data_IF_156601139412
#
_entry.id   IF_156601139412
#
_cell.length_a   1.000
_cell.length_b   1.000
_cell.length_c   1.000
_cell.angle_alpha   90.00
_cell.angle_beta   90.00
_cell.angle_gamma   90.00
#
_symmetry.space_group_name_H-M   'P 1'
#
loop_
_entity.id
_entity.type
_entity.pdbx_description
1 polymer ?
#
# COMPACT_ATOMS: atom_id res chain seq x y z
N UNK A 1 -22.71 12.73 -20.14
CA UNK A 1 -23.14 11.67 -20.66
C UNK A 1 -21.78 11.11 -21.84
N UNK A 2 -20.71 11.43 -21.09
CA UNK A 2 -19.95 10.61 -21.47
C UNK A 2 -20.18 9.34 -22.39
N UNK A 3 -19.94 8.40 -23.67
CA UNK A 3 -20.15 7.14 -23.49
C UNK A 3 -18.89 6.28 -24.03
N UNK A 4 -19.37 5.36 -22.94
CA UNK A 4 -17.87 3.92 -22.29
C UNK A 4 -17.01 3.75 -23.81
N UNK A 5 -15.88 4.44 -23.80
CA UNK A 5 -14.85 4.17 -25.05
C UNK A 5 -14.08 2.80 -24.13
N UNK A 6 -13.89 1.96 -25.16
CA UNK A 6 -13.08 1.03 -24.84
C UNK A 6 -11.98 0.81 -26.12
N UNK A 7 -10.85 0.32 -26.02
CA UNK A 7 -9.75 0.78 -26.92
C UNK A 7 -9.53 -0.89 -27.58
N UNK A 8 -9.86 -0.22 -29.03
CA UNK A 8 -10.20 -1.45 -30.25
C UNK A 8 -11.23 -2.31 -30.36
N UNK A 9 -12.49 -1.85 -29.19
CA UNK A 9 -14.19 -1.97 -29.30
C UNK A 9 -14.82 -1.04 -30.43
N UNK A 10 -15.60 -1.32 -31.32
CA UNK A 10 -16.25 -0.45 -31.88
C UNK A 10 -17.90 -0.10 -30.68
N UNK A 11 -18.78 0.81 -30.88
CA UNK A 11 -19.98 0.83 -29.92
C UNK A 11 -20.94 -0.35 -29.83
N UNK A 12 -20.84 -0.70 -31.61
CA UNK A 12 -21.47 -1.94 -30.83
C UNK A 12 -21.14 -3.38 -30.07
N UNK A 13 -19.88 -3.27 -30.72
CA UNK A 13 -19.05 -4.81 -29.58
C UNK A 13 -19.02 -4.42 -28.20
N UNK A 14 -19.01 -2.70 -27.82
CA UNK A 14 -18.92 -2.48 -26.44
C UNK A 14 -20.54 -2.45 -25.53
N UNK A 15 -21.62 -2.45 -26.54
CA UNK A 15 -22.56 -2.72 -25.89
C UNK A 15 -23.14 -4.50 -26.25
N UNK A 16 -22.42 -5.29 -26.90
CA UNK A 16 -22.71 -6.58 -26.93
C UNK A 16 -22.01 -6.95 -25.43
N UNK A 17 -20.25 -6.56 -25.08
CA UNK A 17 -20.08 -6.84 -23.95
C UNK A 17 -20.69 -6.58 -23.14
N UNK A 18 -20.97 -5.33 -22.32
CA UNK A 18 -21.91 -5.17 -21.51
C UNK A 18 -22.91 -6.17 -21.70
N UNK A 19 -24.00 -6.70 -22.32
CA UNK A 19 -24.82 -7.10 -22.28
C UNK A 19 -24.28 -8.72 -21.62
N UNK A 20 -23.01 -8.93 -22.25
CA UNK A 20 -22.53 -10.28 -21.49
C UNK A 20 -22.19 -10.59 -20.37
N UNK A 21 -21.68 -9.18 -19.92
CA UNK A 21 -21.45 -9.42 -18.36
C UNK A 21 -22.81 -10.01 -17.30
N UNK A 22 -24.10 -9.77 -17.71
CA UNK A 22 -25.42 -10.23 -16.63
C UNK A 22 -25.06 -11.45 -16.20
N UNK A 23 -24.21 -12.83 -17.04
CA UNK A 23 -24.53 -13.97 -17.00
C UNK A 23 -23.47 -14.36 -15.83
N UNK A 24 -22.31 -13.49 -15.81
CA UNK A 24 -21.37 -13.79 -14.61
C UNK A 24 -21.45 -13.18 -13.88
N UNK A 25 -22.79 -12.49 -13.06
CA UNK A 25 -22.83 -11.55 -11.85
C UNK A 25 -23.57 -13.11 -10.83
N UNK A 26 -22.95 -12.62 -9.29
CA UNK A 26 -23.50 -14.19 -8.90
C UNK A 26 -22.79 -15.17 -8.99
N UNK A 27 -21.12 -15.28 -9.68
CA UNK A 27 -20.48 -16.63 -9.97
C UNK A 27 -19.35 -16.45 -8.96
N UNK A 28 -18.73 -15.22 -8.14
CA UNK A 28 -17.61 -15.20 -7.30
C UNK A 28 -16.67 -14.77 -7.90
N UNK A 29 -16.71 -14.61 -9.31
CA UNK A 29 -15.53 -14.03 -10.47
C UNK A 29 -15.31 -11.99 -9.81
N UNK A 30 -14.46 -12.17 -9.69
CA UNK A 30 -14.19 -10.38 -9.63
C UNK A 30 -13.91 -9.40 -10.67
N UNK A 31 -14.41 -8.46 -10.64
CA UNK A 31 -14.35 -7.56 -11.86
C UNK A 31 -13.39 -7.55 -13.31
N UNK A 32 -11.94 -8.38 -12.93
CA UNK A 32 -11.10 -8.17 -13.76
C UNK A 32 -11.62 -9.98 -14.38
N UNK A 33 -11.82 -10.59 -13.74
CA UNK A 33 -12.35 -11.72 -15.10
C UNK A 33 -13.87 -11.63 -15.53
N UNK A 34 -14.86 -10.73 -15.21
CA UNK A 34 -15.45 -10.63 -15.95
C UNK A 34 -15.42 -9.79 -16.91
N UNK A 35 -14.56 -8.64 -16.66
CA UNK A 35 -13.72 -7.92 -17.97
C UNK A 35 -13.32 -8.68 -18.63
N UNK A 36 -12.13 -10.03 -18.50
CA UNK A 36 -11.56 -10.67 -19.96
C UNK A 36 -12.22 -11.29 -20.65
N UNK A 37 -13.66 -11.81 -19.67
CA UNK A 37 -14.47 -12.63 -20.40
C UNK A 37 -15.52 -12.19 -21.18
N UNK A 38 -15.66 -11.13 -21.30
CA UNK A 38 -16.36 -10.38 -21.86
C UNK A 38 -15.94 -9.00 -22.90
N UNK A 39 -15.15 -8.84 -22.86
CA UNK A 39 -14.29 -7.98 -23.73
C UNK A 39 -12.70 -7.87 -24.09
N UNK A 40 -12.86 -9.19 -25.02
CA UNK A 40 -11.45 -9.32 -25.57
C UNK A 40 -10.52 -9.37 -24.85
N UNK A 41 -10.70 -10.06 -23.50
CA UNK A 41 -9.35 -10.22 -23.18
C UNK A 41 -8.85 -9.14 -22.57
N UNK A 42 -9.19 -8.40 -22.04
CA UNK A 42 -9.15 -7.23 -21.67
C UNK A 42 -9.49 -6.96 -19.92
N UNK A 43 -8.86 -7.69 -19.48
CA UNK A 43 -9.01 -7.39 -17.96
C UNK A 43 -9.33 -6.37 -17.46
N UNK A 44 -9.08 -5.12 -17.79
CA UNK A 44 -8.56 -3.90 -17.14
C UNK A 44 -10.40 -2.58 -18.12
N UNK A 45 -10.93 -3.65 -18.79
CA UNK A 45 -12.20 -2.73 -19.73
C UNK A 45 -13.33 -2.62 -18.90
N UNK A 46 -13.57 -2.68 -17.21
CA UNK A 46 -13.88 -2.45 -15.93
C UNK A 46 -13.45 -2.02 -15.44
N UNK A 47 -11.94 -1.27 -15.05
CA UNK A 47 -11.69 -0.77 -14.16
C UNK A 47 -11.95 0.34 -14.17
N UNK A 48 -12.71 1.12 -12.88
CA UNK A 48 -13.04 2.22 -12.58
C UNK A 48 -14.80 2.73 -13.55
N UNK A 49 -15.55 1.46 -13.44
CA UNK A 49 -17.05 1.27 -14.32
C UNK A 49 -17.88 0.94 -13.09
N UNK A 50 -17.05 0.52 -12.13
CA UNK A 50 -18.43 -0.26 -10.96
C UNK A 50 -19.75 0.14 -11.32
N UNK A 51 -19.70 2.26 -10.67
CA UNK A 51 -20.60 3.03 -11.21
C UNK A 51 -21.92 3.00 -12.10
N UNK A 52 -20.97 2.37 -13.47
CA UNK A 52 -22.17 1.87 -15.08
C UNK A 52 -22.85 0.69 -14.76
N UNK A 53 -22.23 -0.52 -14.09
CA UNK A 53 -22.84 -1.30 -13.91
C UNK A 53 -23.70 -1.32 -13.05
N UNK A 54 -23.50 -0.55 -11.78
CA UNK A 54 -24.26 -0.43 -10.91
C UNK A 54 -25.88 -0.06 -11.59
N UNK A 55 -25.55 0.81 -12.64
CA UNK A 55 -26.49 1.47 -13.23
C UNK A 55 -27.32 0.70 -14.27
N UNK A 56 -26.63 -0.40 -15.11
CA UNK A 56 -27.18 -1.42 -15.90
C UNK A 56 -27.39 -2.57 -15.00
N UNK A 57 -27.36 -3.01 -14.16
CA UNK A 57 -27.69 -4.43 -13.35
C UNK A 57 -27.78 -3.97 -12.31
N UNK A 58 -28.59 -2.73 -11.45
CA UNK A 58 -28.61 -2.48 -9.84
C UNK A 58 -27.95 -3.72 -9.07
N UNK A 59 -28.68 -4.10 -8.05
CA UNK A 59 -28.16 -4.46 -6.68
C UNK A 59 -27.32 -5.65 -6.97
N UNK A 60 -27.69 -6.39 -8.28
CA UNK A 60 -26.86 -7.36 -9.02
C UNK A 60 -24.98 -7.52 -8.75
N UNK A 61 -24.99 -6.13 -9.52
CA UNK A 61 -23.72 -6.01 -9.61
C UNK A 61 -22.99 -5.34 -7.80
N UNK A 62 -23.20 -5.23 -7.19
CA UNK A 62 -22.86 -5.54 -5.72
C UNK A 62 -22.26 -6.81 -5.63
N UNK A 63 -23.08 -8.16 -6.37
CA UNK A 63 -22.37 -9.36 -5.91
C UNK A 63 -21.10 -9.60 -6.48
N UNK A 64 -20.40 -8.87 -7.17
CA UNK A 64 -19.11 -9.18 -7.33
C UNK A 64 -17.88 -9.29 -6.72
N UNK A 65 -17.38 -9.73 -6.19
CA UNK A 65 -16.49 -9.53 -4.99
C UNK A 65 -15.36 -8.76 -4.93
N UNK A 66 -15.07 -8.02 -4.02
CA UNK A 66 -13.84 -7.01 -4.32
C UNK A 66 -12.68 -7.69 -4.68
N UNK A 67 -11.26 -7.29 -5.35
CA UNK A 67 -9.97 -8.11 -5.91
C UNK A 67 -9.23 -8.55 -4.72
N UNK A 68 -8.92 -9.50 -4.08
CA UNK A 68 -8.13 -9.74 -2.98
C UNK A 68 -6.41 -8.89 -2.76
N UNK A 69 -6.15 -8.31 -1.64
CA UNK A 69 -5.03 -7.31 -1.57
C UNK A 69 -4.39 -8.59 -1.46
N UNK A 70 -3.18 -9.07 -1.96
CA UNK A 70 -2.21 -10.04 -1.51
C UNK A 70 -0.86 -9.09 -1.46
N UNK A 71 -0.65 -9.04 -0.04
CA UNK A 71 0.61 -8.69 0.94
C UNK A 71 1.40 -10.28 1.10
N UNK A 72 2.95 -9.59 1.25
CA UNK A 72 4.09 -10.25 1.74
C UNK A 72 4.25 -10.23 3.07
N UNK A 73 4.35 -11.29 3.79
CA UNK A 73 4.84 -11.01 5.30
C UNK A 73 6.17 -11.83 5.79
N UNK A 74 6.50 -11.29 6.82
CA UNK A 74 7.29 -12.28 7.64
C UNK A 74 7.54 -11.81 9.02
N UNK A 75 7.01 -13.10 9.85
CA UNK A 75 6.29 -12.83 11.25
C UNK A 75 7.37 -13.99 12.28
N UNK A 76 8.28 -14.05 12.23
CA UNK A 76 8.72 -15.00 13.42
C UNK A 76 8.23 -15.13 14.39
N UNK A 77 8.41 -16.26 15.40
CA UNK A 77 7.70 -16.46 16.47
C UNK A 77 8.15 -15.60 17.52
N UNK A 78 6.89 -15.45 17.70
CA UNK A 78 6.82 -14.28 19.74
C UNK A 78 7.17 -13.03 19.24
N UNK A 79 7.54 -12.47 17.97
CA UNK A 79 6.95 -10.91 17.23
C UNK A 79 5.43 -10.17 18.48
N UNK A 80 5.80 -8.81 18.99
CA UNK A 80 4.46 -8.30 19.23
C UNK A 80 4.20 -6.73 18.61
N UNK A 81 4.48 -6.61 17.90
CA UNK A 81 5.03 -5.28 17.14
C UNK A 81 4.89 -5.65 15.35
N UNK A 82 4.36 -4.61 14.92
CA UNK A 82 4.16 -4.67 13.25
C UNK A 82 4.50 -3.55 12.38
N UNK A 83 5.38 -4.11 11.49
CA UNK A 83 6.13 -2.57 10.68
C UNK A 83 5.76 -3.13 9.11
N UNK A 84 5.04 -2.07 8.91
CA UNK A 84 4.49 -2.12 7.78
C UNK A 84 5.59 -1.10 6.64
N UNK A 85 6.06 -1.59 5.80
CA UNK A 85 7.12 -0.95 4.82
C UNK A 85 6.84 -1.10 3.34
N UNK A 86 7.18 0.14 3.01
CA UNK A 86 6.72 0.14 1.34
C UNK A 86 7.66 -0.49 0.51
N UNK A 87 8.92 0.20 0.48
CA UNK A 87 9.90 -0.67 -0.71
C UNK A 87 10.23 -1.83 0.00
N UNK A 88 10.59 -2.56 -1.69
CA UNK A 88 10.65 -3.61 -1.57
C UNK A 88 11.73 -4.38 -1.10
N UNK A 89 13.15 -3.50 -1.46
CA UNK A 89 14.69 -3.62 -1.02
C UNK A 89 14.86 -3.68 0.37
N UNK A 90 14.23 -2.29 1.06
CA UNK A 90 14.38 -2.09 2.01
C UNK A 90 13.34 -2.87 3.08
N UNK A 91 12.46 -3.83 2.35
CA UNK A 91 11.49 -5.26 3.65
C UNK A 91 12.30 -6.48 3.28
N UNK A 92 13.30 -6.74 2.40
CA UNK A 92 14.06 -7.84 1.99
C UNK A 92 14.97 -7.50 2.95
N UNK A 93 15.90 -6.26 2.86
CA UNK A 93 17.31 -6.21 4.11
C UNK A 93 16.64 -6.29 5.49
N UNK A 94 15.35 -6.25 5.82
CA UNK A 94 14.61 -5.89 6.84
C UNK A 94 14.84 -7.86 7.28
N UNK A 95 13.95 -8.08 6.80
CA UNK A 95 13.83 -9.65 6.71
C UNK A 95 15.27 -10.38 6.83
N UNK A 96 16.66 -9.94 6.70
CA UNK A 96 17.71 -10.62 6.80
C UNK A 96 18.40 -9.95 8.03
N UNK A 97 18.20 -8.98 8.65
CA UNK A 97 17.99 -8.37 9.80
C UNK A 97 17.50 -7.35 10.60
N UNK A 98 16.36 -8.16 11.29
CA UNK A 98 14.90 -7.98 11.47
C UNK A 98 15.29 -6.96 12.93
N UNK A 99 14.07 -6.16 13.02
CA UNK A 99 14.30 -5.23 14.20
C UNK A 99 13.92 -6.09 15.23
N UNK A 100 13.78 -6.18 16.27
CA UNK A 100 13.40 -6.98 17.43
C UNK A 100 12.33 -6.73 17.61
N UNK A 101 11.39 -7.73 18.19
CA UNK A 101 10.39 -8.19 18.29
C UNK A 101 9.07 -7.86 16.75
N UNK A 102 9.97 -7.33 15.84
CA UNK A 102 8.62 -6.91 14.71
C UNK A 102 8.37 -8.17 13.51
N UNK A 103 7.19 -8.43 13.50
CA UNK A 103 6.54 -8.97 11.91
C UNK A 103 7.04 -7.60 10.94
N UNK A 104 7.09 -8.20 9.96
CA UNK A 104 7.49 -7.29 8.72
C UNK A 104 6.34 -7.69 7.38
N UNK A 105 5.61 -6.44 7.04
CA UNK A 105 4.55 -6.37 5.90
C UNK A 105 5.14 -5.70 4.67
N UNK A 106 5.41 -6.81 3.71
CA UNK A 106 5.84 -5.72 2.43
C UNK A 106 4.32 -5.01 1.73
N UNK A 107 4.02 -3.86 1.72
CA UNK A 107 2.62 -3.04 1.49
C UNK A 107 2.95 -3.04 -0.06
N UNK A 108 4.04 -3.27 -1.10
CA UNK A 108 3.33 -3.13 -2.52
C UNK A 108 3.27 -2.37 -3.10
N UNK A 109 3.52 -1.02 -2.63
CA UNK A 109 2.96 0.43 -3.08
C UNK A 109 1.90 0.76 -2.96
N UNK A 110 0.74 0.95 -1.87
CA UNK A 110 -0.47 0.53 -1.37
C UNK A 110 -0.95 2.15 -1.79
N UNK A 111 -0.74 2.72 -2.66
CA UNK A 111 -1.59 3.79 -3.02
C UNK A 111 -3.10 3.62 -3.62
N UNK A 112 -3.33 2.73 -3.78
CA UNK A 112 -5.03 2.40 -4.05
C UNK A 112 -5.67 1.27 -3.43
N UNK A 113 -5.34 0.95 -2.27
CA UNK A 113 -5.86 -0.25 -1.00
C UNK A 113 -5.72 0.42 0.21
N UNK A 114 -5.20 1.61 0.85
CA UNK A 114 -6.07 1.63 2.01
C UNK A 114 -7.36 1.24 2.93
N UNK A 115 -8.10 1.81 1.59
CA UNK A 115 -9.50 1.23 1.92
C UNK A 115 -9.62 -0.39 1.77
N UNK A 116 -8.92 -1.08 1.61
CA UNK A 116 -9.33 -2.33 1.34
C UNK A 116 -8.28 -3.50 2.26
N UNK A 117 -7.99 -3.11 3.56
CA UNK A 117 -6.86 -3.57 4.53
C UNK A 117 -8.12 -4.47 5.53
N UNK A 118 -9.08 -4.61 5.34
CA UNK A 118 -10.08 -5.52 5.88
C UNK A 118 -9.88 -6.64 5.79
N UNK A 119 -9.55 -7.86 6.72
CA UNK A 119 -9.20 -9.41 7.11
C UNK A 119 -9.78 -9.88 5.65
N UNK A 120 -11.23 -9.73 5.19
CA UNK A 120 -12.05 -10.32 4.22
C UNK A 120 -11.15 -10.16 2.60
N UNK A 121 -10.70 -8.94 2.60
CA UNK A 121 -10.20 -8.72 0.97
C UNK A 121 -8.40 -9.14 1.39
N UNK A 122 -7.84 -8.75 2.44
CA UNK A 122 -6.48 -9.09 2.05
C UNK A 122 -6.41 -10.81 2.67
N UNK A 123 -5.16 -10.65 1.68
CA UNK A 123 -4.14 -12.21 2.04
C UNK A 123 -2.49 -12.15 2.17
N UNK A 124 -2.07 -12.90 2.87
CA UNK A 124 -0.39 -12.81 3.08
C UNK A 124 -0.54 -14.00 2.15
N UNK A 125 0.67 -14.06 1.59
CA UNK A 125 1.73 -14.68 1.52
C UNK A 125 3.43 -14.54 2.15
N UNK A 126 3.42 -15.95 2.96
CA UNK A 126 4.11 -15.60 4.07
C UNK A 126 5.93 -16.24 3.57
N UNK A 127 7.01 -15.39 4.26
CA UNK A 127 8.39 -15.84 3.72
C UNK A 127 8.54 -17.20 4.83
N UNK A 128 9.04 -18.24 4.89
CA UNK A 128 10.40 -19.07 5.10
C UNK A 128 10.56 -18.53 7.25
N UNK A 129 10.04 -19.15 7.94
CA UNK A 129 9.81 -19.00 9.24
C UNK A 129 9.09 -18.04 9.92
N UNK A 130 8.09 -18.09 9.19
CA UNK A 130 6.91 -16.82 9.83
C UNK A 130 5.54 -17.94 10.69
N UNK A 131 5.09 -16.89 11.71
CA UNK A 131 4.30 -17.31 12.48
C UNK A 131 2.49 -17.04 11.72
N UNK A 132 2.23 -17.82 10.42
CA UNK A 132 0.77 -17.19 10.00
C UNK A 132 -0.38 -16.48 11.05
N UNK A 133 -0.44 -17.40 11.93
CA UNK A 133 -1.50 -17.76 12.83
C UNK A 133 -1.62 -16.68 13.78
N UNK A 134 -0.38 -16.67 14.44
CA UNK A 134 0.06 -15.26 15.21
C UNK A 134 -0.14 -14.10 14.99
N UNK A 135 -0.27 -13.77 13.28
CA UNK A 135 -0.21 -12.52 12.52
C UNK A 135 -1.45 -12.61 12.11
N UNK A 136 -1.93 -13.23 12.10
CA UNK A 136 -3.24 -12.90 11.39
C UNK A 136 -4.02 -12.48 12.90
N UNK A 137 -3.95 -13.23 13.79
CA UNK A 137 -4.24 -12.87 15.23
C UNK A 137 -4.45 -11.17 15.34
N UNK A 138 -2.92 -10.86 14.81
CA UNK A 138 -2.70 -9.57 15.26
C UNK A 138 -2.82 -8.22 14.03
N UNK A 139 -2.96 -9.07 13.28
CA UNK A 139 -3.48 -7.86 12.20
C UNK A 139 -4.98 -7.51 12.43
N UNK A 140 -4.69 -5.86 12.23
CA UNK A 140 -6.18 -5.10 12.13
C UNK A 140 -6.64 -5.15 14.16
N UNK A 141 -5.48 -6.24 14.91
CA UNK A 141 -5.87 -5.82 15.98
C UNK A 141 -5.59 -4.18 16.75
N UNK A 142 -6.31 -3.22 17.44
CA UNK A 142 -6.24 -2.44 18.10
C UNK A 142 -5.58 -2.16 18.71
N UNK A 143 -5.26 -3.21 19.66
CA UNK A 143 -4.09 -3.11 21.05
C UNK A 143 -3.13 -3.29 20.00
N UNK A 144 -2.54 -4.02 18.55
CA UNK A 144 -1.10 -3.99 18.23
C UNK A 144 -0.51 -2.59 18.04
N UNK A 145 0.78 -2.59 18.15
CA UNK A 145 1.87 -1.31 18.37
C UNK A 145 2.07 -1.57 17.09
N UNK A 146 2.07 -0.85 15.78
CA UNK A 146 1.81 -0.84 14.55
C UNK A 146 2.57 0.64 13.82
N UNK A 147 3.72 0.31 13.21
CA UNK A 147 4.64 0.90 12.19
C UNK A 147 4.38 1.08 10.85
N UNK A 148 4.98 2.46 10.01
CA UNK A 148 5.12 2.39 8.46
C UNK A 148 6.16 3.36 8.94
N UNK A 149 7.02 2.75 7.68
CA UNK A 149 8.10 2.84 7.39
C UNK A 149 7.91 2.99 5.55
N UNK A 150 8.39 3.85 4.92
CA UNK A 150 8.40 4.14 3.67
C UNK A 150 8.99 5.56 2.91
N UNK A 151 9.29 6.00 1.68
CA UNK A 151 10.19 7.08 1.18
C UNK A 151 9.32 8.62 1.98
N UNK A 152 10.71 9.19 2.54
CA UNK A 152 10.25 10.50 3.33
C UNK A 152 10.05 11.17 1.91
N UNK A 153 8.75 11.47 1.87
CA UNK A 153 8.15 12.46 0.71
C UNK A 153 6.67 12.50 0.78
N UNK A 154 5.92 13.31 0.45
CA UNK A 154 4.48 13.75 0.34
C UNK A 154 3.60 12.60 0.23
N UNK A 155 4.13 11.65 -1.08
CA UNK A 155 3.35 10.46 -1.28
C UNK A 155 3.53 9.19 -0.15
N UNK A 156 4.73 9.11 0.34
CA UNK A 156 4.91 8.15 1.56
C UNK A 156 4.42 8.65 2.62
N UNK A 157 4.26 10.17 3.09
CA UNK A 157 2.92 10.52 4.38
C UNK A 157 1.49 10.15 4.06
N UNK A 158 1.14 10.73 2.27
CA UNK A 158 -0.13 10.39 2.05
C UNK A 158 -0.86 8.66 1.91
N UNK A 159 0.36 7.78 2.04
CA UNK A 159 0.23 6.47 2.13
C UNK A 159 0.00 6.22 3.70
N UNK A 160 0.96 7.24 4.36
CA UNK A 160 0.63 6.84 6.25
C UNK A 160 -0.91 7.22 6.91
N UNK A 161 -1.41 8.68 6.17
CA UNK A 161 -2.06 9.07 6.35
C UNK A 161 -3.55 7.57 5.91
N UNK A 162 -3.56 7.57 5.06
CA UNK A 162 -4.36 6.30 4.47
C UNK A 162 -4.57 5.06 5.30
N UNK A 163 -3.61 4.35 5.31
CA UNK A 163 -3.02 3.41 6.50
C UNK A 163 -3.98 4.22 7.63
N UNK A 164 -3.82 5.01 8.28
CA UNK A 164 -4.51 4.99 9.59
C UNK A 164 -6.11 5.43 9.36
N UNK A 165 -6.50 5.17 8.27
CA UNK A 165 -8.15 5.24 8.13
C UNK A 165 -8.27 3.49 8.72
N UNK A 166 -7.62 2.52 8.64
CA UNK A 166 -7.68 1.09 8.80
C UNK A 166 -6.96 0.76 10.45
N UNK A 167 -5.62 1.48 10.23
CA UNK A 167 -5.23 1.33 11.63
C UNK A 167 -5.04 2.45 12.64
N UNK A 168 -6.27 3.12 13.24
CA UNK A 168 -5.94 4.21 13.69
C UNK A 168 -4.82 4.38 14.50
N UNK A 169 -3.98 3.73 15.56
CA UNK A 169 -2.60 3.31 16.21
C UNK A 169 -1.50 3.19 15.41
N UNK A 170 -1.57 3.81 13.77
CA UNK A 170 -0.59 3.01 13.23
C UNK A 170 0.60 4.63 13.28
N UNK A 171 2.01 4.35 14.03
CA UNK A 171 2.80 5.56 13.49
C UNK A 171 3.99 5.41 12.65
N UNK A 172 4.92 6.39 12.64
CA UNK A 172 5.93 6.46 11.48
C UNK A 172 7.03 5.37 12.39
N UNK A 173 7.74 5.07 11.63
CA UNK A 173 8.89 4.28 12.70
C UNK A 173 9.79 5.27 12.74
N UNK A 174 10.23 5.75 13.78
CA UNK A 174 11.15 6.78 13.95
C UNK A 174 12.87 6.28 13.74
N UNK A 175 12.77 4.28 13.78
CA UNK A 175 14.17 4.14 13.69
C UNK A 175 14.63 4.35 11.97
N UNK A 176 13.38 4.57 11.44
CA UNK A 176 13.76 4.51 10.00
C UNK A 176 13.49 5.60 9.02
N UNK A 177 13.10 6.65 10.09
CA UNK A 177 12.58 8.01 9.33
C UNK A 177 13.78 8.63 10.41
N UNK A 178 14.44 8.61 11.40
CA UNK A 178 15.27 9.49 11.68
C UNK A 178 16.44 9.65 10.66
N UNK A 179 17.12 8.81 10.54
CA UNK A 179 18.15 8.73 9.84
C UNK A 179 18.28 9.35 8.12
N UNK A 180 17.15 8.91 7.46
CA UNK A 180 16.37 9.66 6.28
C UNK A 180 16.34 11.18 6.68
N UNK A 181 15.85 11.78 8.02
CA UNK A 181 15.55 13.29 7.86
C UNK A 181 17.29 13.57 8.25
N UNK A 182 18.10 13.49 8.88
CA UNK A 182 19.42 13.50 9.00
C UNK A 182 20.34 13.93 8.23
N UNK A 183 19.75 12.84 6.74
CA UNK A 183 20.42 13.37 5.16
C UNK A 183 19.84 14.08 5.04
N UNK A 184 18.43 14.18 5.28
CA UNK A 184 17.76 15.23 4.19
C UNK A 184 18.52 17.05 4.89
N UNK A 185 18.49 16.98 6.27
CA UNK A 185 18.77 18.10 6.44
C UNK A 185 20.26 18.83 6.37
N UNK A 186 21.39 17.64 6.46
CA UNK A 186 22.72 17.86 6.34
C UNK A 186 22.67 17.88 4.85
N UNK A 187 22.68 16.64 3.85
CA UNK A 187 23.17 16.74 2.69
C UNK A 187 22.15 16.52 1.63
N UNK A 188 20.87 17.02 2.18
CA UNK A 188 19.42 17.21 0.86
C UNK A 188 19.12 16.16 0.32
N UNK A 189 17.93 16.56 -0.41
CA UNK A 189 17.40 15.07 -1.15
C UNK A 189 17.50 15.84 -2.33
N UNK A 190 16.76 14.72 -3.58
CA UNK A 190 16.39 14.90 -4.87
C UNK A 190 14.70 15.88 -4.69
N UNK A 191 15.19 16.78 -5.96
CA UNK A 191 13.94 17.98 -5.69
C UNK A 191 12.75 16.99 -6.42
N UNK A 192 11.24 17.11 -6.40
CA UNK A 192 10.57 16.36 -7.11
C UNK A 192 10.59 16.32 -8.28
N UNK A 193 10.92 17.58 -9.23
CA UNK A 193 11.05 17.93 -10.48
C UNK A 193 12.65 17.41 -10.88
N UNK A 194 13.14 16.38 -10.25
CA UNK A 194 14.79 15.44 -10.89
C UNK A 194 13.87 14.18 -10.95
N UNK A 195 12.58 13.79 -10.51
CA UNK A 195 12.16 12.57 -10.45
C UNK A 195 10.63 12.39 -11.00
N UNK A 196 10.62 11.09 -11.13
CA UNK A 196 8.96 11.66 -12.19
C UNK A 196 8.04 11.38 -10.74
N UNK A 197 8.07 12.01 -9.77
CA UNK A 197 7.29 12.37 -8.50
C UNK A 197 7.19 14.00 -8.68
N UNK A 198 6.68 14.55 -9.82
CA UNK A 198 6.00 15.99 -9.64
C UNK A 198 4.55 16.23 -9.44
N UNK A 199 3.38 15.00 -9.36
CA UNK A 199 2.42 15.44 -9.20
C UNK A 199 2.11 14.83 -7.37
N UNK A 200 3.19 14.75 -6.79
CA UNK A 200 2.85 14.64 -5.01
C UNK A 200 2.12 15.99 -4.26
N UNK A 201 0.99 15.64 -3.86
CA UNK A 201 0.15 16.73 -3.06
C UNK A 201 0.66 16.68 -1.19
N UNK A 202 0.83 17.47 -0.69
CA UNK A 202 0.77 17.62 0.48
C UNK A 202 -0.43 17.41 1.29
N UNK A 203 -0.44 15.77 2.42
CA UNK A 203 -0.92 15.15 2.46
C UNK A 203 -2.19 16.29 3.92
N UNK A 204 -1.92 17.61 4.06
CA UNK A 204 -1.93 18.32 5.40
C UNK A 204 -1.32 17.53 6.57
N UNK A 205 -2.16 17.09 7.37
CA UNK A 205 -1.66 16.44 8.38
C UNK A 205 -2.60 14.82 8.17
N UNK A 206 -1.22 14.07 8.95
CA UNK A 206 -1.12 12.41 9.03
C UNK A 206 -2.51 12.13 10.39
N UNK A 207 -2.13 12.66 11.04
CA UNK A 207 -2.53 12.38 12.77
C UNK A 207 -1.49 10.94 13.12
N UNK A 208 -0.30 11.17 12.79
CA UNK A 208 0.58 10.74 13.51
C UNK A 208 1.76 11.98 14.28
N UNK A 209 1.80 12.15 15.18
CA UNK A 209 2.55 12.88 15.95
C UNK A 209 3.77 13.10 15.97
N UNK A 210 4.23 12.74 15.37
CA UNK A 210 5.82 11.99 14.63
C UNK A 210 5.51 12.69 13.31
N UNK A 211 4.80 12.32 12.26
CA UNK A 211 5.17 12.91 11.18
C UNK A 211 4.41 14.40 11.15
N UNK A 212 3.34 14.56 11.96
CA UNK A 212 2.86 16.11 11.96
C UNK A 212 3.97 17.29 12.31
N UNK A 213 4.68 17.26 13.29
CA UNK A 213 5.55 17.63 13.69
C UNK A 213 7.11 17.77 13.57
N UNK A 214 7.55 16.40 12.76
CA UNK A 214 8.99 16.55 12.56
C UNK A 214 8.83 16.46 11.03
N UNK A 215 8.32 15.65 10.56
CA UNK A 215 9.01 14.99 8.99
C UNK A 215 8.02 16.08 8.13
N UNK A 216 6.83 16.26 8.05
CA UNK A 216 5.74 17.37 7.13
C UNK A 216 6.87 18.47 6.86
N UNK A 217 6.83 19.42 8.16
CA UNK A 217 7.63 20.12 8.43
C UNK A 217 8.96 20.27 7.32
N UNK A 218 9.92 19.52 7.65
CA UNK A 218 10.93 19.60 6.80
C UNK A 218 10.75 19.52 5.61
N UNK A 219 9.77 18.13 5.01
CA UNK A 219 9.49 18.02 4.01
C UNK A 219 9.27 19.66 3.02
N UNK A 220 8.39 19.84 4.14
CA UNK A 220 7.91 21.61 3.54
C UNK A 220 9.02 22.65 3.59
N UNK A 221 9.91 22.84 4.41
CA UNK A 221 11.15 23.29 4.65
C UNK A 221 12.22 23.13 3.68
N UNK A 222 12.08 21.97 2.94
CA UNK A 222 13.25 21.63 2.14
C UNK A 222 13.11 21.74 0.31
N UNK A 223 11.73 21.11 0.44
CA UNK A 223 10.94 20.81 -1.01
C UNK A 223 11.71 19.97 -1.86
N UNK A 224 12.65 18.92 -0.72
CA UNK A 224 13.19 17.97 -1.53
C UNK A 224 12.87 16.70 -1.04
N UNK A 225 12.76 15.68 -0.95
CA UNK A 225 12.24 13.73 -0.85
C UNK A 225 13.18 12.96 -0.57
N UNK A 226 13.55 12.04 -0.05
CA UNK A 226 14.21 11.39 0.42
C UNK A 226 14.17 9.62 -0.13
N UNK A 227 14.55 8.67 -1.10
CA UNK A 227 14.07 7.45 -1.00
C UNK A 227 14.07 6.50 -0.30
N UNK A 228 13.36 5.61 0.55
CA UNK A 228 13.81 4.77 1.59
C UNK A 228 15.21 3.84 1.43
N UNK A 229 15.92 3.84 0.41
CA UNK A 229 16.79 3.28 0.49
C UNK A 229 17.87 3.46 0.34
N UNK A 230 18.14 4.81 0.25
CA UNK A 230 18.89 6.26 0.74
C UNK A 230 20.10 5.32 2.27
N UNK A 231 18.84 4.64 3.08
CA UNK A 231 19.31 4.71 3.87
C UNK A 231 19.80 2.87 4.67
N UNK A 232 20.83 2.17 4.92
CA UNK A 232 20.55 1.23 5.66
C UNK A 232 20.53 1.10 7.33
N UNK A 233 19.73 0.09 7.54
CA UNK A 233 18.87 -0.02 9.31
C UNK A 233 20.33 -0.95 9.70
N UNK A 234 21.16 -0.98 10.42
CA UNK A 234 22.33 -2.15 10.98
C UNK A 234 21.40 -2.89 11.95
N UNK A 235 21.66 -4.37 11.71
CA UNK A 235 21.16 -5.14 12.53
C UNK A 235 21.41 -4.62 14.13
N UNK A 236 20.44 -5.09 15.06
CA UNK A 236 19.85 -4.58 16.37
C UNK A 236 21.42 -5.02 17.08
N UNK A 237 22.15 -6.68 16.99
CA UNK A 237 23.67 -6.69 17.38
C UNK A 237 24.91 -6.59 16.83
N UNK A 238 24.98 -5.45 15.93
CA UNK A 238 26.10 -5.02 15.36
C UNK A 238 26.84 -4.29 16.30
N UNK A 239 27.03 -5.38 17.37
CA UNK A 239 28.00 -4.20 18.66
C UNK A 239 29.17 -3.34 17.66
N UNK A 240 29.11 -2.11 18.41
CA UNK A 240 30.28 -0.99 18.08
C UNK A 240 31.66 -1.72 18.31
N UNK A 241 32.16 -2.47 17.57
CA UNK A 241 33.59 -2.56 17.07
C UNK A 241 34.28 -1.59 16.48
N UNK A 242 34.77 -0.95 18.47
CA UNK A 242 35.64 0.24 17.99
C UNK A 242 36.96 0.01 17.45
N UNK A 243 37.25 1.09 16.28
CA UNK A 243 38.99 0.39 15.88
C UNK A 243 40.03 0.85 16.67
#
# INVERSE_FOLDING_TARGET
NQKPQIPGLTPAEIVNAFANVEPYLNQNLTLREIAARCFNGDSKALDNRHELLLKLYGDKANTIPPRPLLLTAWAPPGFTKLLIVENQDSFLRLVEAPPEDYALLYSGGFRASATRLSSEHTRFAFLPGSDPERFKQRWLDEQAECHFWGDLDFAGMGILKALRNSLPNLQAWQPGYQPMLEILNTRGGHAPQQTRKTAQTDPGTTGCPYTDTTLLPALRQTNTALDQEAIHIPPPNAGITNP
#
